data_IF_499586412186
#
_entry.id   IF_499586412186
#
_cell.length_a   1.000
_cell.length_b   1.000
_cell.length_c   1.000
_cell.angle_alpha   90.00
_cell.angle_beta   90.00
_cell.angle_gamma   90.00
#
_symmetry.space_group_name_H-M   'P 1'
#
loop_
_entity.id
_entity.type
_entity.pdbx_description
1 polymer ?
#
# COMPACT_ATOMS: atom_id res chain seq x y z
N UNK A 1 21.58 -24.54 33.14
CA UNK A 1 20.08 -23.83 33.30
C UNK A 1 19.12 -24.89 34.07
N UNK A 2 19.27 -24.78 35.74
CA UNK A 2 17.74 -25.30 36.37
C UNK A 2 16.78 -25.32 35.36
N UNK A 3 16.12 -26.24 35.28
CA UNK A 3 14.77 -26.01 34.38
C UNK A 3 13.97 -26.21 35.51
N UNK A 4 12.93 -25.86 35.59
CA UNK A 4 11.77 -26.38 36.80
C UNK A 4 11.73 -27.81 36.47
N UNK A 5 11.58 -28.88 37.47
CA UNK A 5 12.17 -30.38 37.41
C UNK A 5 11.25 -31.14 36.22
N UNK A 6 9.73 -30.34 36.35
CA UNK A 6 8.63 -31.04 35.83
C UNK A 6 8.62 -30.69 33.91
N UNK A 7 9.80 -30.49 33.16
CA UNK A 7 9.50 -30.09 31.87
C UNK A 7 11.01 -31.62 31.16
N UNK A 8 10.59 -32.19 30.26
CA UNK A 8 11.27 -33.08 29.59
C UNK A 8 11.52 -32.44 28.16
N UNK A 9 13.23 -32.78 28.20
CA UNK A 9 13.52 -32.01 26.50
C UNK A 9 12.98 -32.59 25.43
N UNK A 10 12.78 -32.24 24.65
CA UNK A 10 11.70 -33.01 23.04
C UNK A 10 12.73 -32.73 21.92
N UNK A 11 13.41 -31.49 21.70
CA UNK A 11 13.99 -31.49 21.04
C UNK A 11 15.54 -30.99 21.23
N UNK A 12 16.86 -31.39 20.53
CA UNK A 12 18.12 -30.66 20.45
C UNK A 12 18.78 -30.59 18.92
N UNK A 13 18.77 -28.98 19.06
CA UNK A 13 19.83 -28.92 17.70
C UNK A 13 21.49 -29.50 17.63
N UNK A 14 22.06 -29.99 16.30
CA UNK A 14 23.37 -30.27 16.48
C UNK A 14 24.46 -29.55 16.96
N UNK A 15 24.35 -28.23 17.85
CA UNK A 15 24.86 -27.66 18.72
C UNK A 15 24.57 -28.02 19.79
N UNK A 16 23.95 -28.88 20.22
CA UNK A 16 23.43 -29.12 21.80
C UNK A 16 22.24 -28.18 22.18
N UNK A 17 21.55 -27.25 21.18
CA UNK A 17 21.06 -26.15 22.15
C UNK A 17 19.97 -27.01 21.68
N UNK A 18 18.54 -26.41 23.43
CA UNK A 18 17.30 -27.08 23.38
C UNK A 18 16.21 -26.32 23.04
N UNK A 19 15.73 -27.10 21.97
CA UNK A 19 14.95 -26.38 20.61
C UNK A 19 13.34 -26.79 20.87
N UNK A 20 13.20 -27.63 21.97
CA UNK A 20 11.74 -27.72 22.43
C UNK A 20 11.86 -28.63 23.93
N UNK A 21 10.62 -27.72 24.49
CA UNK A 21 10.36 -28.50 25.89
C UNK A 21 9.24 -29.04 25.69
N UNK A 22 8.80 -29.79 26.76
CA UNK A 22 7.19 -29.86 26.91
C UNK A 22 6.88 -30.86 28.72
N UNK A 23 5.62 -30.36 29.02
CA UNK A 23 5.45 -30.71 30.18
C UNK A 23 4.07 -31.56 29.45
N UNK A 24 4.32 -32.98 29.29
CA UNK A 24 2.28 -33.75 29.19
C UNK A 24 1.82 -33.73 30.12
N UNK A 25 2.44 -34.03 31.23
CA UNK A 25 0.99 -33.42 32.58
C UNK A 25 -0.01 -32.27 32.49
N UNK A 26 0.65 -31.17 32.23
CA UNK A 26 0.34 -29.96 31.98
C UNK A 26 -0.34 -29.73 30.70
N UNK A 27 0.32 -30.33 29.71
CA UNK A 27 0.10 -29.91 28.64
C UNK A 27 0.93 -28.45 28.15
N UNK A 28 1.50 -28.28 28.26
CA UNK A 28 2.57 -27.06 27.95
C UNK A 28 3.99 -27.27 26.93
N UNK A 29 3.54 -26.53 26.09
CA UNK A 29 5.19 -27.40 25.26
C UNK A 29 5.33 -25.52 24.60
N UNK A 30 6.68 -25.44 24.37
CA UNK A 30 7.10 -24.48 23.89
C UNK A 30 8.52 -25.10 22.98
N UNK A 31 8.47 -24.32 22.14
CA UNK A 31 9.75 -24.85 20.82
C UNK A 31 9.97 -22.94 20.33
N UNK A 32 11.41 -22.98 20.58
CA UNK A 32 12.60 -22.23 19.99
C UNK A 32 12.44 -21.44 18.39
N UNK A 33 11.92 -22.34 17.98
CA UNK A 33 11.68 -21.59 16.46
C UNK A 33 10.36 -21.12 15.88
N UNK A 34 10.06 -20.68 15.02
CA UNK A 34 8.50 -20.44 14.48
C UNK A 34 7.48 -21.62 13.67
N UNK A 35 6.63 -22.30 14.17
CA UNK A 35 6.34 -23.26 13.17
C UNK A 35 5.22 -22.99 12.51
N UNK A 36 4.60 -21.82 12.31
CA UNK A 36 3.64 -21.02 11.52
C UNK A 36 4.29 -20.06 10.47
N UNK A 37 5.80 -20.43 10.14
CA UNK A 37 6.15 -20.14 9.56
C UNK A 37 6.31 -21.31 7.73
N UNK A 38 6.27 -20.81 6.86
CA UNK A 38 6.45 -22.06 5.90
C UNK A 38 7.65 -22.27 5.83
N UNK A 39 9.03 -21.87 6.21
CA UNK A 39 10.41 -22.43 6.40
C UNK A 39 10.52 -23.76 6.73
N UNK A 40 9.44 -23.33 7.96
CA UNK A 40 9.52 -24.49 8.62
C UNK A 40 8.80 -26.15 7.98
N UNK A 41 9.22 -26.49 7.42
CA UNK A 41 8.82 -27.92 6.39
C UNK A 41 7.49 -28.63 7.24
N UNK A 42 8.02 -29.21 8.24
CA UNK A 42 6.56 -29.51 9.57
C UNK A 42 5.82 -28.63 9.94
N UNK A 43 6.16 -27.27 10.02
CA UNK A 43 5.56 -26.55 11.10
C UNK A 43 3.80 -26.62 11.24
N UNK A 44 3.23 -26.82 9.72
CA UNK A 44 1.74 -27.01 10.17
C UNK A 44 1.18 -28.33 10.71
N UNK A 45 2.09 -29.48 10.64
CA UNK A 45 1.91 -30.60 11.55
C UNK A 45 2.00 -30.33 13.27
N UNK A 46 3.17 -29.30 12.82
CA UNK A 46 3.62 -29.07 14.64
C UNK A 46 1.86 -28.44 15.22
N UNK A 47 1.56 -27.56 14.43
CA UNK A 47 0.32 -26.97 15.01
C UNK A 47 -0.63 -27.96 14.99
N UNK A 48 -1.21 -28.68 13.65
CA UNK A 48 -2.23 -29.60 13.88
C UNK A 48 -2.01 -30.72 15.00
N UNK A 49 -1.27 -30.73 15.57
CA UNK A 49 -0.76 -31.55 16.71
C UNK A 49 -1.53 -30.48 17.93
N UNK A 50 -0.97 -29.47 18.28
CA UNK A 50 -0.92 -28.66 18.94
C UNK A 50 -2.68 -28.80 19.39
N UNK A 51 -3.61 -28.06 18.02
CA UNK A 51 -4.56 -27.69 17.81
C UNK A 51 -5.81 -29.03 18.49
N UNK A 52 -5.14 -30.01 17.45
CA UNK A 52 -6.26 -31.14 17.65
C UNK A 52 -6.00 -32.32 18.96
N UNK A 53 -4.99 -32.65 18.91
CA UNK A 53 -4.54 -33.46 19.99
C UNK A 53 -4.45 -33.18 21.37
N UNK A 54 -3.61 -32.29 21.40
CA UNK A 54 -3.48 -31.30 22.83
C UNK A 54 -4.76 -30.70 23.22
N UNK A 55 -4.74 -29.39 22.11
CA UNK A 55 -6.11 -29.01 22.94
C UNK A 55 -7.41 -29.24 22.72
N UNK A 56 -7.71 -30.24 21.74
CA UNK A 56 -9.27 -30.66 21.61
C UNK A 56 -9.72 -29.91 20.84
N UNK A 57 -9.34 -29.18 19.33
CA UNK A 57 -10.06 -29.00 19.01
C UNK A 57 -10.53 -29.63 17.77
N UNK A 58 -12.32 -29.08 17.80
CA UNK A 58 -12.79 -30.23 16.16
C UNK A 58 -12.54 -29.27 15.48
N UNK A 59 -11.86 -29.11 14.88
CA UNK A 59 -11.88 -27.98 13.36
C UNK A 59 -13.14 -27.51 12.56
N UNK A 60 -14.08 -26.34 13.54
CA UNK A 60 -15.11 -26.33 12.97
C UNK A 60 -15.23 -24.50 12.50
N UNK A 61 -13.99 -24.28 12.85
CA UNK A 61 -13.79 -22.97 12.44
C UNK A 61 -13.31 -22.60 10.85
N UNK A 62 -14.74 -23.19 9.78
CA UNK A 62 -14.44 -23.17 8.77
C UNK A 62 -15.45 -22.00 8.51
N UNK A 63 -14.72 -21.59 6.86
CA UNK A 63 -15.12 -20.43 5.73
C UNK A 63 -16.73 -20.66 6.27
N UNK A 64 -17.39 -22.10 5.55
CA UNK A 64 -18.88 -22.35 5.37
C UNK A 64 -19.35 -22.31 6.70
N UNK A 65 -18.89 -22.14 8.12
CA UNK A 65 -19.57 -22.54 9.41
C UNK A 65 -19.45 -20.71 9.77
N UNK A 66 -18.25 -20.38 9.49
CA UNK A 66 -18.27 -18.70 9.76
C UNK A 66 -19.35 -17.76 8.67
N UNK A 67 -19.63 -18.66 7.50
CA UNK A 67 -20.62 -17.87 6.35
C UNK A 67 -21.68 -18.14 7.42
N UNK A 68 -22.19 -19.15 7.81
CA UNK A 68 -23.47 -19.49 8.68
C UNK A 68 -23.57 -18.67 10.03
N UNK A 69 -22.35 -18.84 10.52
CA UNK A 69 -22.86 -17.92 12.10
C UNK A 69 -22.80 -16.59 11.86
N UNK A 70 -21.90 -15.71 10.73
CA UNK A 70 -22.66 -14.30 10.30
C UNK A 70 -23.70 -14.41 10.14
N UNK A 71 -24.35 -14.73 8.78
CA UNK A 71 -25.93 -14.93 8.56
C UNK A 71 -26.36 -14.86 9.50
N UNK A 72 -26.25 -15.31 11.04
CA UNK A 72 -27.06 -15.72 11.93
C UNK A 72 -27.06 -14.39 13.15
N UNK A 73 -25.84 -13.96 12.56
CA UNK A 73 -25.51 -12.41 13.24
C UNK A 73 -26.28 -11.11 12.49
N UNK A 74 -25.82 -11.54 11.16
CA UNK A 74 -26.51 -10.34 10.61
C UNK A 74 -28.01 -10.47 10.64
N UNK A 75 -28.73 -11.61 11.08
CA UNK A 75 -30.36 -11.72 11.04
C UNK A 75 -31.00 -11.15 12.27
N UNK A 76 -29.96 -11.17 14.04
CA UNK A 76 -29.99 -10.27 14.60
C UNK A 76 -29.85 -9.46 15.17
N UNK A 77 -28.85 -8.77 14.14
CA UNK A 77 -28.59 -7.47 14.57
C UNK A 77 -29.46 -6.56 13.37
N UNK A 78 -29.63 -6.89 11.95
CA UNK A 78 -30.39 -6.22 11.44
C UNK A 78 -32.19 -6.13 11.64
N UNK A 79 -32.53 -7.57 12.25
CA UNK A 79 -34.06 -7.74 12.04
C UNK A 79 -35.33 -7.74 10.74
N UNK A 80 -36.12 -6.73 11.03
CA UNK A 80 -36.79 -6.30 9.97
C UNK A 80 -36.42 -5.29 9.25
N UNK A 81 -35.19 -4.60 9.60
CA UNK A 81 -34.69 -2.67 9.26
C UNK A 81 -34.07 -3.61 7.85
N UNK A 82 -34.44 -2.21 6.82
CA UNK A 82 -33.57 -2.45 5.55
C UNK A 82 -31.73 -2.12 5.87
N UNK A 83 -31.61 -2.69 4.68
CA UNK A 83 -29.73 -3.06 4.70
C UNK A 83 -29.64 -2.14 3.46
N UNK A 84 -28.96 -0.75 3.47
CA UNK A 84 -27.94 -0.32 2.44
C UNK A 84 -26.64 -0.17 2.28
N UNK A 85 -26.17 -1.11 1.22
CA UNK A 85 -24.89 -1.28 0.58
C UNK A 85 -24.64 -0.68 -0.16
N UNK A 86 -23.54 -0.25 -0.21
CA UNK A 86 -22.82 1.15 -1.35
C UNK A 86 -21.56 0.35 -1.72
N UNK A 87 -22.56 -0.40 -3.25
CA UNK A 87 -21.39 -1.11 -3.87
C UNK A 87 -20.54 -0.54 -4.56
N UNK A 88 -19.23 -0.56 -4.78
CA UNK A 88 -17.99 0.00 -5.28
C UNK A 88 -17.72 -1.06 -6.77
N UNK A 89 -18.25 -2.39 -6.67
CA UNK A 89 -17.99 -2.80 -7.93
C UNK A 89 -16.23 -4.29 -7.33
N UNK A 90 -15.49 -3.39 -6.39
CA UNK A 90 -14.32 -4.43 -5.89
C UNK A 90 -14.94 -5.71 -5.34
N UNK A 91 -14.19 -6.67 -5.15
CA UNK A 91 -14.52 -8.10 -4.32
C UNK A 91 -15.35 -8.08 -2.85
N UNK A 92 -14.84 -7.04 -1.83
CA UNK A 92 -15.58 -7.39 -0.85
C UNK A 92 -16.84 -6.65 -0.70
N UNK A 93 -17.34 -5.40 -1.80
CA UNK A 93 -17.85 -4.57 -0.98
C UNK A 93 -19.22 -5.98 -2.34
N UNK A 94 -18.61 -6.36 -3.19
CA UNK A 94 -19.58 -7.61 -3.96
C UNK A 94 -20.26 -8.96 -3.66
N UNK A 95 -18.99 -9.69 -2.44
CA UNK A 95 -19.09 -10.60 -1.54
C UNK A 95 -19.82 -9.78 -0.32
N UNK A 96 -19.87 -8.92 0.15
CA UNK A 96 -20.79 -8.04 1.04
C UNK A 96 -22.00 -8.30 0.53
N UNK A 97 -22.69 -8.00 -0.30
CA UNK A 97 -23.75 -7.79 -1.01
C UNK A 97 -24.47 -8.80 -1.23
N UNK A 98 -23.77 -9.81 -1.51
CA UNK A 98 -24.19 -11.65 -1.77
C UNK A 98 -24.09 -12.22 -0.40
N UNK A 99 -23.99 -11.83 0.79
CA UNK A 99 -23.60 -12.20 1.91
C UNK A 99 -24.81 -12.07 2.60
N UNK A 100 -25.06 -10.58 2.53
CA UNK A 100 -26.03 -10.01 2.73
C UNK A 100 -27.75 -10.33 1.97
N UNK A 101 -27.50 -10.22 0.71
CA UNK A 101 -28.81 -11.09 0.27
C UNK A 101 -28.81 -12.94 0.59
N UNK A 102 -27.86 -13.17 0.52
CA UNK A 102 -27.68 -14.61 1.32
C UNK A 102 -28.98 -14.75 2.92
N UNK A 103 -28.61 -13.94 3.61
CA UNK A 103 -29.09 -13.88 5.09
C UNK A 103 -30.29 -12.87 5.23
N UNK A 104 -30.61 -12.44 4.32
CA UNK A 104 -32.31 -11.15 4.27
C UNK A 104 -33.04 -11.19 3.21
N UNK A 105 -34.23 -10.92 3.68
CA UNK A 105 -34.73 -10.95 1.92
C UNK A 105 -35.12 -9.68 1.10
N UNK A 106 -35.03 -10.34 0.15
CA UNK A 106 -34.71 -9.51 -1.14
C UNK A 106 -35.24 -7.96 -0.78
N UNK A 107 -36.50 -7.58 -0.44
CA UNK A 107 -36.94 -6.41 -0.10
C UNK A 107 -35.88 -5.85 0.91
N UNK A 108 -35.16 -6.29 1.90
CA UNK A 108 -34.32 -5.31 2.53
C UNK A 108 -33.19 -5.13 2.55
N UNK A 109 -32.58 -5.35 1.26
CA UNK A 109 -31.36 -5.61 0.60
C UNK A 109 -31.01 -4.31 -0.07
N UNK A 110 -30.70 -3.50 -0.31
CA UNK A 110 -31.07 -1.84 -1.25
C UNK A 110 -29.56 -1.90 -1.65
N UNK A 111 -29.13 -2.58 -2.70
CA UNK A 111 -27.90 -2.59 -3.28
C UNK A 111 -27.62 -1.03 -4.01
N UNK A 112 -27.13 -0.19 -4.26
CA UNK A 112 -26.98 0.88 -5.06
C UNK A 112 -25.36 0.87 -5.31
N UNK A 113 -25.31 1.14 -6.43
CA UNK A 113 -23.46 1.38 -7.19
C UNK A 113 -23.80 2.41 -8.08
N UNK A 114 -22.72 3.78 -7.55
CA UNK A 114 -22.95 4.68 -8.04
C UNK A 114 -21.45 4.83 -9.48
N UNK A 115 -21.35 4.36 -10.39
CA UNK A 115 -20.72 4.65 -11.33
C UNK A 115 -20.33 6.39 -11.17
N UNK A 116 -18.40 6.43 -11.41
CA UNK A 116 -18.25 7.40 -11.01
C UNK A 116 -17.83 7.77 -12.29
N UNK A 117 -17.83 7.28 -13.33
CA UNK A 117 -16.98 7.28 -14.49
C UNK A 117 -15.79 7.13 -14.71
N UNK A 118 -14.91 6.55 -13.40
CA UNK A 118 -13.60 6.35 -13.57
C UNK A 118 -13.33 4.56 -13.21
N UNK A 119 -14.71 3.44 -13.70
CA UNK A 119 -14.41 2.29 -13.63
C UNK A 119 -13.80 2.05 -14.94
N UNK A 120 -13.62 0.45 -14.97
CA UNK A 120 -12.96 -0.38 -16.06
C UNK A 120 -13.98 -0.60 -17.50
N UNK A 121 -13.44 -0.52 -18.53
CA UNK A 121 -14.58 -0.83 -19.70
C UNK A 121 -15.46 -1.73 -19.17
N UNK A 122 -16.92 -1.85 -19.44
CA UNK A 122 -18.49 -2.64 -19.32
C UNK A 122 -17.77 -3.09 -17.90
N UNK A 123 -17.44 -2.85 -17.04
CA UNK A 123 -16.78 -3.58 -15.15
C UNK A 123 -18.17 -2.91 -14.17
N UNK A 124 -19.11 -2.21 -14.54
CA UNK A 124 -20.17 -1.98 -13.70
C UNK A 124 -21.44 -2.37 -14.03
N UNK A 125 -21.81 -2.87 -15.37
CA UNK A 125 -22.39 -3.91 -16.23
C UNK A 125 -22.06 -5.32 -15.60
N UNK A 126 -21.00 -5.50 -15.85
CA UNK A 126 -20.76 -6.92 -15.32
C UNK A 126 -20.92 -7.13 -13.77
N UNK A 127 -20.53 -6.24 -12.84
CA UNK A 127 -21.07 -6.65 -11.77
C UNK A 127 -22.43 -6.30 -11.49
N UNK A 128 -23.60 -6.24 -11.88
CA UNK A 128 -24.38 -6.06 -11.77
C UNK A 128 -25.51 -6.92 -12.60
N UNK A 129 -24.89 -7.51 -13.67
CA UNK A 129 -25.39 -8.93 -14.44
C UNK A 129 -25.12 -9.65 -13.59
N UNK A 130 -23.70 -9.78 -12.97
CA UNK A 130 -23.54 -10.93 -11.83
C UNK A 130 -24.51 -11.27 -10.66
N UNK A 131 -24.79 -10.14 -10.38
CA UNK A 131 -25.85 -9.88 -8.63
C UNK A 131 -27.18 -10.19 -9.12
N UNK A 132 -27.42 -9.44 -10.26
CA UNK A 132 -29.16 -9.83 -10.97
C UNK A 132 -28.95 -11.53 -11.16
N UNK A 133 -28.28 -12.01 -11.86
CA UNK A 133 -27.99 -13.59 -11.77
C UNK A 133 -28.46 -14.42 -10.25
N UNK A 134 -27.83 -13.31 -9.18
CA UNK A 134 -28.04 -14.22 -7.90
C UNK A 134 -29.47 -13.19 -7.20
N UNK A 135 -30.30 -13.09 -7.82
CA UNK A 135 -32.07 -12.21 -7.55
C UNK A 135 -31.09 -11.37 -6.87
N UNK A 136 -30.13 -10.19 -7.07
CA UNK A 136 -30.39 -9.39 -6.23
C UNK A 136 -30.09 -8.21 -7.24
N UNK A 137 -31.48 -7.18 -6.76
CA UNK A 137 -31.67 -6.16 -7.94
C UNK A 137 -30.36 -4.94 -7.74
N UNK A 138 -30.12 -4.41 -8.38
CA UNK A 138 -28.95 -3.23 -7.96
C UNK A 138 -29.33 -2.09 -8.69
N UNK A 139 -29.23 -0.63 -8.12
CA UNK A 139 -29.87 0.38 -8.39
C UNK A 139 -28.43 1.23 -8.63
N UNK A 140 -28.04 1.00 -10.36
CA UNK A 140 -27.29 1.80 -10.79
C UNK A 140 -27.38 3.11 -11.32
N UNK A 141 -26.48 4.19 -10.57
CA UNK A 141 -26.83 5.82 -10.46
C UNK A 141 -25.18 6.05 -11.42
N UNK A 142 -25.65 6.25 -12.36
CA UNK A 142 -24.60 6.99 -13.96
C UNK A 142 -24.48 8.31 -13.30
N UNK A 143 -23.37 8.42 -12.20
CA UNK A 143 -22.79 9.73 -11.82
C UNK A 143 -21.57 10.41 -12.52
N UNK A 144 -20.95 9.59 -13.42
CA UNK A 144 -20.29 10.23 -14.55
C UNK A 144 -19.90 11.78 -14.57
N UNK A 145 -20.37 12.18 -15.11
CA UNK A 145 -20.89 14.19 -15.57
C UNK A 145 -20.67 14.74 -13.70
N UNK A 146 -20.98 14.20 -12.80
CA UNK A 146 -21.34 14.76 -11.71
C UNK A 146 -19.69 14.46 -10.94
N UNK A 147 -19.08 13.24 -11.12
CA UNK A 147 -17.90 13.17 -10.74
C UNK A 147 -16.69 13.94 -11.54
N UNK A 148 -17.02 14.15 -12.83
CA UNK A 148 -16.04 14.89 -13.87
C UNK A 148 -16.24 16.48 -13.04
N UNK A 149 -17.10 17.02 -13.05
CA UNK A 149 -17.41 18.24 -12.94
C UNK A 149 -17.57 19.10 -11.56
N UNK A 150 -17.11 17.87 -10.49
CA UNK A 150 -16.83 17.62 -9.01
C UNK A 150 -15.93 18.78 -8.43
N UNK A 151 -16.32 19.00 -7.27
CA UNK A 151 -15.41 20.16 -6.87
C UNK A 151 -15.42 20.34 -5.33
N UNK A 152 -14.82 20.62 -4.68
CA UNK A 152 -14.19 20.39 -3.04
C UNK A 152 -14.46 21.55 -2.76
N UNK A 153 -14.04 21.63 -1.14
CA UNK A 153 -13.42 22.58 -0.11
C UNK A 153 -12.03 21.76 0.32
N UNK A 154 -10.53 22.73 -0.04
CA UNK A 154 -9.50 22.78 -0.14
C UNK A 154 -8.49 23.87 1.28
N UNK A 155 -8.42 23.53 2.31
CA UNK A 155 -7.50 24.13 3.10
C UNK A 155 -5.93 25.00 2.40
N UNK A 156 -6.01 26.18 2.44
CA UNK A 156 -5.15 26.87 2.06
C UNK A 156 -3.39 26.59 2.29
N UNK A 157 -3.57 26.40 3.22
CA UNK A 157 -2.24 25.85 4.03
C UNK A 157 -2.27 25.27 5.18
N UNK A 158 -1.51 24.06 5.21
CA UNK A 158 -1.45 22.99 6.83
C UNK A 158 -0.70 23.88 8.13
N UNK A 159 -0.33 25.08 7.59
CA UNK A 159 0.70 25.63 8.43
C UNK A 159 0.36 26.98 9.21
N UNK A 160 -1.08 27.68 8.69
CA UNK A 160 -2.24 28.44 8.92
C UNK A 160 -3.14 28.35 10.10
N UNK A 161 -2.81 29.18 11.01
CA UNK A 161 -3.57 28.97 12.25
C UNK A 161 -5.19 29.54 12.47
N UNK A 162 -5.00 30.27 11.54
CA UNK A 162 -6.71 30.54 10.95
C UNK A 162 -7.36 29.51 9.34
N UNK A 163 -8.29 28.60 9.42
CA UNK A 163 -8.26 27.59 8.24
C UNK A 163 -8.83 28.12 6.97
N UNK A 164 -8.13 29.27 6.27
CA UNK A 164 -8.47 30.11 5.23
C UNK A 164 -8.95 29.13 4.20
N UNK A 165 -10.23 28.36 4.17
CA UNK A 165 -10.69 27.22 2.95
C UNK A 165 -10.85 27.79 1.38
N UNK A 166 -10.29 26.92 0.34
CA UNK A 166 -10.24 27.60 -1.38
C UNK A 166 -11.47 26.21 -1.83
N UNK A 167 -12.01 27.03 -2.91
CA UNK A 167 -12.73 25.90 -3.54
C UNK A 167 -11.71 25.21 -4.73
N UNK A 168 -11.63 23.83 -4.59
CA UNK A 168 -10.84 23.05 -5.57
C UNK A 168 -11.11 23.58 -7.06
N UNK A 169 -10.44 22.88 -8.34
CA UNK A 169 -10.20 22.90 -9.58
C UNK A 169 -11.71 21.84 -10.00
N UNK A 170 -12.35 21.98 -10.90
CA UNK A 170 -13.04 20.62 -11.25
C UNK A 170 -12.07 19.51 -11.39
N UNK A 171 -12.94 18.30 -11.25
CA UNK A 171 -11.84 17.43 -11.49
C UNK A 171 -11.04 16.64 -12.79
N UNK A 172 -12.15 17.27 -14.13
CA UNK A 172 -11.35 17.16 -15.32
C UNK A 172 -10.32 17.79 -15.56
N UNK A 173 -9.97 19.46 -14.69
CA UNK A 173 -8.88 20.50 -14.63
C UNK A 173 -8.15 19.88 -13.70
N UNK A 174 -8.43 19.12 -13.01
CA UNK A 174 -7.34 18.93 -11.60
C UNK A 174 -6.03 17.65 -12.20
N UNK A 175 -4.81 18.47 -11.77
CA UNK A 175 -3.61 17.69 -11.86
C UNK A 175 -2.92 16.94 -10.46
N UNK A 176 -3.28 17.14 -9.40
CA UNK A 176 -2.85 16.82 -7.84
C UNK A 176 -3.72 15.85 -7.58
N UNK A 177 -2.82 14.45 -7.43
CA UNK A 177 -3.64 13.27 -7.16
C UNK A 177 -4.62 13.64 -5.67
N UNK A 178 -3.96 13.93 -4.58
CA UNK A 178 -4.55 14.45 -3.60
C UNK A 178 -5.88 15.22 -3.93
N UNK A 179 -5.75 16.17 -4.79
CA UNK A 179 -7.13 16.90 -4.89
C UNK A 179 -8.44 16.19 -5.96
N UNK A 180 -7.89 15.13 -6.04
CA UNK A 180 -8.85 14.13 -6.98
C UNK A 180 -9.23 13.34 -6.33
N UNK A 181 -8.39 12.60 -5.02
CA UNK A 181 -8.93 11.92 -4.09
C UNK A 181 -10.05 12.61 -3.02
N UNK A 182 -10.21 13.67 -3.07
CA UNK A 182 -10.20 14.68 -2.20
C UNK A 182 -11.79 14.89 -2.87
N UNK A 183 -12.01 15.04 -3.72
CA UNK A 183 -13.18 15.40 -5.03
C UNK A 183 -13.85 14.32 -5.07
N UNK A 184 -13.41 13.21 -5.29
CA UNK A 184 -13.86 12.17 -5.89
C UNK A 184 -14.98 11.62 -4.34
N UNK A 185 -13.94 11.49 -3.42
CA UNK A 185 -14.49 11.21 -1.94
C UNK A 185 -15.78 12.00 -1.58
N UNK A 186 -15.66 13.18 -1.69
CA UNK A 186 -16.35 14.51 -1.56
C UNK A 186 -17.92 14.15 -1.78
N UNK A 187 -17.80 13.88 -3.70
CA UNK A 187 -19.14 13.87 -4.42
C UNK A 187 -19.78 12.27 -4.22
N UNK A 188 -18.68 11.31 -3.99
CA UNK A 188 -19.46 10.37 -3.62
C UNK A 188 -20.23 10.37 -2.36
N UNK A 189 -19.80 10.84 -1.61
CA UNK A 189 -20.59 11.33 -0.33
C UNK A 189 -21.98 11.88 -0.72
N UNK A 190 -21.46 12.83 -1.33
CA UNK A 190 -23.02 13.36 -1.65
C UNK A 190 -23.89 13.07 -2.77
N UNK A 191 -23.49 12.24 -3.22
CA UNK A 191 -24.62 11.77 -4.11
C UNK A 191 -25.14 10.08 -3.26
N UNK A 192 -24.38 9.66 -2.74
CA UNK A 192 -24.96 8.33 -1.92
C UNK A 192 -25.96 9.05 -0.75
N UNK A 193 -25.63 10.43 -0.47
CA UNK A 193 -26.93 11.08 0.95
C UNK A 193 -28.44 11.56 -0.38
N UNK A 194 -27.90 12.13 -1.68
CA UNK A 194 -29.01 12.39 -2.30
C UNK A 194 -29.95 11.01 -3.04
N UNK A 195 -29.48 10.13 -3.26
CA UNK A 195 -29.86 9.08 -3.11
C UNK A 195 -30.34 8.31 -2.13
N UNK A 196 -30.09 8.05 -1.03
CA UNK A 196 -30.96 7.97 0.40
C UNK A 196 -31.96 8.71 0.38
N UNK A 197 -31.85 9.97 0.21
CA UNK A 197 -32.90 10.92 0.15
C UNK A 197 -34.04 11.30 -0.49
N UNK A 198 -33.80 10.15 -1.99
CA UNK A 198 -34.68 9.88 -2.72
C UNK A 198 -35.36 9.03 -2.46
N UNK A 199 -34.82 7.90 -1.99
CA UNK A 199 -35.32 6.82 -1.32
C UNK A 199 -36.20 6.49 -0.49
N UNK A 200 -36.33 8.01 -0.04
CA UNK A 200 -37.41 8.27 1.68
C UNK A 200 -36.67 7.20 3.19
N UNK A 201 -35.77 7.05 2.69
CA UNK A 201 -34.96 6.22 3.95
C UNK A 201 -34.79 7.04 4.96
N UNK A 202 -35.90 6.32 6.23
CA UNK A 202 -35.03 7.38 7.38
C UNK A 202 -33.53 6.67 7.56
N UNK A 203 -33.06 7.38 8.38
CA UNK A 203 -31.93 6.65 9.09
C UNK A 203 -31.84 6.24 10.12
N UNK A 204 -32.90 6.38 10.94
CA UNK A 204 -33.28 5.48 11.93
C UNK A 204 -33.65 4.16 11.94
N UNK A 205 -34.03 3.69 10.41
CA UNK A 205 -34.55 2.60 10.05
C UNK A 205 -33.98 1.76 9.28
N UNK A 206 -33.00 1.98 9.11
CA UNK A 206 -31.80 1.34 7.95
C UNK A 206 -30.22 1.17 8.80
N UNK A 207 -30.16 0.47 8.03
CA UNK A 207 -28.24 0.21 8.36
C UNK A 207 -27.94 0.13 7.18
N UNK A 208 -26.48 0.76 7.30
CA UNK A 208 -25.50 0.97 6.65
C UNK A 208 -24.50 -0.03 6.48
N UNK A 209 -24.55 -1.44 5.37
CA UNK A 209 -23.63 -2.14 5.55
C UNK A 209 -22.32 -2.16 4.42
N UNK A 210 -21.32 -2.47 5.13
CA UNK A 210 -19.87 -1.97 4.48
C UNK A 210 -19.07 -3.09 4.66
N UNK A 211 -18.56 -3.81 3.13
CA UNK A 211 -17.11 -4.81 2.70
C UNK A 211 -15.48 -4.66 3.45
N UNK A 212 -16.06 -3.56 4.46
CA UNK A 212 -14.72 -3.51 5.09
C UNK A 212 -14.28 -4.87 5.58
N UNK A 213 -12.63 -4.57 5.27
CA UNK A 213 -12.00 -6.16 6.60
C UNK A 213 -11.51 -5.49 7.96
N UNK A 214 -10.81 -6.55 8.66
CA UNK A 214 -9.90 -6.06 9.96
C UNK A 214 -8.61 -5.40 9.68
N UNK A 215 -7.90 -5.74 8.52
CA UNK A 215 -6.44 -4.63 8.48
C UNK A 215 -7.39 -3.31 8.74
N UNK A 216 -8.35 -3.12 7.55
CA UNK A 216 -8.22 -1.83 7.11
C UNK A 216 -9.04 -1.16 8.82
N UNK A 217 -9.79 -2.00 9.75
CA UNK A 217 -10.30 -1.51 10.80
C UNK A 217 -8.58 -1.20 12.13
N UNK A 218 -7.97 -1.93 11.96
CA UNK A 218 -6.66 -2.04 12.33
C UNK A 218 -6.25 -0.80 12.23
N UNK A 219 -5.70 -0.56 10.48
CA UNK A 219 -5.05 0.53 9.70
C UNK A 219 -5.61 1.96 10.72
N UNK A 220 -7.01 1.92 10.74
CA UNK A 220 -8.03 3.60 11.22
C UNK A 220 -7.44 3.21 12.18
N UNK A 221 -7.78 2.70 13.13
CA UNK A 221 -7.30 2.91 14.62
C UNK A 221 -6.06 3.06 14.77
N UNK A 222 -4.86 2.78 14.18
CA UNK A 222 -3.75 2.94 14.18
C UNK A 222 -3.41 4.44 13.83
N UNK A 223 -3.86 5.04 12.34
CA UNK A 223 -4.20 6.47 12.36
C UNK A 223 -4.50 7.07 13.34
N UNK A 224 -5.77 6.91 13.91
CA UNK A 224 -6.28 8.17 15.26
C UNK A 224 -5.04 7.53 16.30
N UNK A 225 -3.74 6.66 16.68
CA UNK A 225 -3.36 6.16 17.86
C UNK A 225 -1.92 7.34 17.22
N UNK A 226 -1.64 7.38 16.21
CA UNK A 226 -0.27 8.01 15.42
C UNK A 226 -0.69 9.40 14.97
N UNK A 227 -0.92 10.40 15.71
CA UNK A 227 -1.29 11.10 15.52
C UNK A 227 -0.01 12.79 14.56
N UNK A 228 0.71 11.68 13.57
CA UNK A 228 1.23 12.01 12.70
C UNK A 228 1.53 11.28 11.32
N UNK A 229 0.75 10.15 11.25
CA UNK A 229 0.92 10.06 9.83
C UNK A 229 0.42 10.65 8.77
N UNK A 230 1.26 11.34 7.62
CA UNK A 230 0.55 11.98 6.56
C UNK A 230 -0.84 11.13 6.50
N UNK A 231 -2.50 11.33 5.75
CA UNK A 231 -3.06 10.76 5.19
C UNK A 231 -2.60 9.94 3.74
N UNK A 232 -2.00 9.02 3.49
CA UNK A 232 -2.08 8.76 2.11
C UNK A 232 -3.24 7.82 1.47
N UNK A 233 -3.70 7.59 3.46
CA UNK A 233 -4.93 6.69 2.44
C UNK A 233 -6.36 7.22 3.20
N UNK A 234 -6.71 8.45 3.02
CA UNK A 234 -8.37 8.34 2.78
C UNK A 234 -8.91 7.39 2.93
N UNK A 235 -10.04 6.69 3.74
CA UNK A 235 -10.63 5.56 2.99
C UNK A 235 -11.75 6.06 2.93
N UNK A 236 -12.38 5.72 2.05
CA UNK A 236 -13.19 6.26 1.09
C UNK A 236 -15.04 5.39 1.99
N UNK A 237 -14.61 5.05 3.04
CA UNK A 237 -15.49 4.17 3.61
C UNK A 237 -15.75 5.02 4.82
N UNK A 238 -14.70 5.58 5.45
CA UNK A 238 -14.88 6.33 7.01
C UNK A 238 -14.86 7.68 6.61
N UNK A 239 -16.86 8.32 6.59
CA UNK A 239 -16.96 9.54 6.40
C UNK A 239 -17.40 10.22 7.92
N UNK A 240 -17.81 11.71 7.74
CA UNK A 240 -18.36 11.91 9.33
C UNK A 240 -19.98 11.24 8.93
N UNK A 241 -20.80 11.24 8.38
CA UNK A 241 -21.81 10.73 8.11
C UNK A 241 -21.94 9.23 8.54
N UNK A 242 -20.97 8.28 8.40
CA UNK A 242 -21.12 7.03 8.43
C UNK A 242 -19.83 6.72 9.76
N UNK A 243 -19.36 7.82 10.17
CA UNK A 243 -18.56 7.70 11.87
C UNK A 243 -20.09 8.08 12.53
N UNK A 244 -20.93 8.94 12.71
CA UNK A 244 -21.86 8.90 13.34
C UNK A 244 -23.03 7.85 13.17
N UNK A 245 -23.37 7.20 12.05
CA UNK A 245 -23.87 5.85 11.88
C UNK A 245 -23.80 4.87 12.93
N UNK A 246 -21.94 4.56 13.03
CA UNK A 246 -21.17 4.38 13.53
C UNK A 246 -21.22 3.86 14.98
N UNK A 247 -21.50 5.04 15.17
CA UNK A 247 -21.57 5.70 16.74
C UNK A 247 -22.96 5.33 17.14
N UNK A 248 -23.87 5.30 16.27
CA UNK A 248 -25.49 5.33 16.85
C UNK A 248 -25.73 3.21 16.30
N UNK A 249 -24.40 2.91 15.90
CA UNK A 249 -24.78 1.27 15.79
C UNK A 249 -25.20 0.91 15.02
N UNK A 250 -25.40 1.78 13.62
CA UNK A 250 -26.10 1.30 12.62
C UNK A 250 -25.26 0.89 11.13
N UNK A 251 -24.02 1.03 11.57
CA UNK A 251 -23.43 0.23 10.30
C UNK A 251 -22.75 -1.46 10.71
N UNK A 252 -22.96 -1.87 10.04
CA UNK A 252 -22.38 -3.39 10.13
C UNK A 252 -21.66 -3.65 9.09
N UNK A 253 -20.56 -4.71 9.53
CA UNK A 253 -19.29 -4.87 8.57
C UNK A 253 -19.23 -6.72 8.89
N UNK A 254 -20.05 -7.03 7.77
CA UNK A 254 -19.90 -8.84 7.96
C UNK A 254 -18.57 -9.44 7.59
N UNK A 255 -17.94 -8.42 6.97
CA UNK A 255 -16.63 -9.47 6.75
C UNK A 255 -15.35 -8.61 7.48
N UNK A 256 -15.62 -8.27 8.63
CA UNK A 256 -14.56 -8.00 9.29
C UNK A 256 -13.68 -9.00 10.18
N UNK A 257 -14.28 -10.26 10.24
CA UNK A 257 -13.57 -11.07 10.94
C UNK A 257 -13.40 -12.39 9.40
N UNK A 258 -13.06 -11.68 8.35
CA UNK A 258 -12.19 -12.48 7.34
C UNK A 258 -11.00 -12.23 7.25
N UNK A 259 -9.97 -12.82 6.56
CA UNK A 259 -9.13 -12.02 5.75
C UNK A 259 -9.57 -12.89 4.15
N UNK A 260 -8.13 -11.86 3.31
CA UNK A 260 -8.48 -11.66 1.50
C UNK A 260 -8.67 -12.75 0.93
N UNK A 261 -8.15 -13.92 1.31
CA UNK A 261 -8.68 -15.20 0.44
C UNK A 261 -9.73 -16.25 1.29
N UNK A 262 -9.74 -15.55 2.35
CA UNK A 262 -11.16 -16.57 2.61
C UNK A 262 -12.22 -15.62 2.41
N UNK A 263 -12.50 -14.12 2.00
CA UNK A 263 -13.23 -13.61 1.28
C UNK A 263 -13.75 -14.41 -0.15
N UNK A 264 -12.76 -14.30 -0.91
CA UNK A 264 -12.65 -15.14 -2.19
C UNK A 264 -13.37 -16.59 -2.21
N UNK A 265 -13.12 -16.87 -1.34
CA UNK A 265 -13.65 -18.83 -0.99
C UNK A 265 -15.04 -18.39 -0.54
N UNK A 266 -15.88 -17.49 0.30
CA UNK A 266 -16.61 -17.06 0.70
C UNK A 266 -17.61 -16.82 -0.36
N UNK A 267 -17.04 -15.35 -1.77
CA UNK A 267 -17.78 -15.41 -2.79
C UNK A 267 -18.27 -16.45 -3.73
N UNK A 268 -17.07 -17.64 -3.77
CA UNK A 268 -17.55 -18.70 -4.82
C UNK A 268 -18.83 -19.47 -3.73
N UNK A 269 -18.49 -19.52 -2.80
CA UNK A 269 -19.87 -20.28 -2.07
C UNK A 269 -21.22 -19.79 -2.12
N UNK A 270 -21.04 -18.44 -2.35
CA UNK A 270 -21.84 -17.42 -2.30
C UNK A 270 -22.65 -17.53 -3.80
N UNK A 271 -21.77 -18.12 -4.89
CA UNK A 271 -22.04 -18.30 -6.22
C UNK A 271 -21.55 -17.22 -7.41
N UNK A 272 -20.81 -16.44 -6.66
CA UNK A 272 -20.35 -15.33 -7.34
C UNK A 272 -19.80 -15.85 -8.86
N UNK A 273 -19.09 -15.12 -9.56
CA UNK A 273 -17.99 -15.53 -10.86
C UNK A 273 -17.04 -16.16 -10.35
N UNK A 274 -16.15 -16.64 -10.62
CA UNK A 274 -14.86 -16.51 -10.52
C UNK A 274 -13.97 -15.46 -10.96
N UNK A 275 -14.36 -15.24 -12.36
CA UNK A 275 -13.90 -13.68 -13.09
C UNK A 275 -13.80 -12.84 -11.99
N UNK A 276 -15.40 -13.05 -11.09
CA UNK A 276 -15.49 -11.55 -9.98
C UNK A 276 -14.30 -11.63 -8.96
N UNK A 277 -14.28 -13.03 -8.64
CA UNK A 277 -14.20 -12.73 -7.19
C UNK A 277 -12.51 -12.90 -7.28
N UNK A 278 -12.05 -13.41 -8.10
CA UNK A 278 -10.35 -13.48 -8.56
C UNK A 278 -9.49 -12.43 -8.79
N UNK A 279 -10.30 -11.09 -9.21
CA UNK A 279 -10.17 -9.84 -9.09
C UNK A 279 -8.57 -8.88 -8.76
N UNK A 280 -7.90 -8.61 -9.54
CA UNK A 280 -6.94 -7.65 -8.44
C UNK A 280 -8.21 -6.64 -7.85
N UNK A 281 -7.21 -6.12 -6.99
CA UNK A 281 -7.67 -4.71 -6.31
C UNK A 281 -7.74 -3.98 -6.74
N UNK A 282 -9.12 -2.62 -7.17
CA UNK A 282 -9.08 -1.83 -8.07
C UNK A 282 -9.20 -0.56 -6.95
N UNK A 283 -8.79 0.43 -7.11
CA UNK A 283 -8.93 1.72 -6.23
C UNK A 283 -10.07 2.65 -6.28
N UNK A 284 -10.77 3.19 -4.85
CA UNK A 284 -11.99 4.12 -4.72
C UNK A 284 -12.28 4.91 -6.22
N UNK A 285 -11.27 5.91 -6.73
CA UNK A 285 -10.67 6.94 -7.56
C UNK A 285 -10.74 6.47 -8.88
N UNK A 286 -10.61 4.83 -9.43
CA UNK A 286 -10.39 4.40 -10.16
C UNK A 286 -9.13 4.54 -11.40
N UNK A 287 -9.52 4.94 -12.10
CA UNK A 287 -8.57 5.23 -13.70
C UNK A 287 -8.76 6.89 -13.07
N UNK A 288 -9.08 7.57 -12.59
CA UNK A 288 -8.62 9.44 -12.04
C UNK A 288 -7.24 9.44 -11.51
N UNK A 289 -6.95 8.10 -10.77
CA UNK A 289 -5.19 8.06 -10.14
C UNK A 289 -4.45 7.40 -10.91
N UNK A 290 -4.48 6.70 -12.15
CA UNK A 290 -4.43 6.22 -13.21
C UNK A 290 -4.00 7.09 -14.44
N UNK A 291 -4.61 8.28 -14.60
CA UNK A 291 -4.29 9.25 -15.88
C UNK A 291 -3.24 10.42 -15.10
N UNK A 292 -1.56 10.57 -15.30
CA UNK A 292 -0.94 11.28 -15.03
C UNK A 292 -1.46 12.67 -15.76
N UNK A 293 -2.40 13.89 -15.10
CA UNK A 293 -2.54 14.83 -16.15
C UNK A 293 -1.57 15.93 -15.57
N UNK A 294 -1.32 16.87 -16.54
CA UNK A 294 -0.65 17.68 -16.87
C UNK A 294 -0.83 18.75 -17.90
N UNK A 295 -0.72 20.14 -17.14
CA UNK A 295 -0.58 21.22 -17.71
C UNK A 295 0.97 21.86 -18.34
N UNK A 296 1.47 21.64 -17.92
CA UNK A 296 2.78 21.73 -17.75
C UNK A 296 3.87 21.23 -17.86
N UNK A 297 5.24 21.08 -18.57
CA UNK A 297 5.97 20.09 -18.27
C UNK A 297 6.53 20.19 -16.80
N UNK A 298 6.47 18.66 -16.05
CA UNK A 298 7.55 18.52 -14.66
C UNK A 298 8.71 18.60 -14.86
N UNK A 299 9.45 20.20 -14.84
CA UNK A 299 11.07 20.09 -14.66
C UNK A 299 11.70 21.25 -13.50
N UNK A 300 12.49 20.63 -13.20
CA UNK A 300 13.11 21.19 -12.29
C UNK A 300 14.38 21.72 -12.27
N UNK A 301 15.19 22.35 -11.47
CA UNK A 301 16.38 22.96 -11.62
C UNK A 301 17.54 21.91 -12.03
N UNK A 302 17.25 20.88 -11.56
CA UNK A 302 18.41 19.83 -11.63
C UNK A 302 17.89 18.82 -12.63
N UNK A 303 16.64 18.48 -13.84
CA UNK A 303 16.77 18.72 -14.67
C UNK A 303 17.65 18.03 -15.47
N UNK A 304 18.72 19.20 -16.06
CA UNK A 304 19.85 19.19 -16.77
C UNK A 304 20.62 18.02 -16.09
N UNK A 305 20.76 18.72 -15.15
CA UNK A 305 22.29 17.42 -14.06
C UNK A 305 22.25 16.39 -14.23
N UNK A 306 20.56 15.83 -13.37
CA UNK A 306 19.86 14.36 -13.98
C UNK A 306 20.42 13.80 -15.24
N UNK A 307 19.21 14.34 -16.38
CA UNK A 307 19.78 13.44 -17.69
C UNK A 307 21.37 13.71 -18.12
N UNK A 308 22.39 14.76 -17.98
CA UNK A 308 23.79 14.50 -17.98
C UNK A 308 24.18 13.31 -17.02
N UNK A 309 24.09 12.90 -16.01
CA UNK A 309 24.36 11.66 -15.40
C UNK A 309 24.06 10.29 -15.78
N UNK A 310 22.43 10.32 -15.89
CA UNK A 310 21.61 9.04 -16.64
C UNK A 310 22.58 9.11 -18.36
N UNK A 311 22.76 10.12 -18.79
CA UNK A 311 23.40 9.88 -19.88
C UNK A 311 24.82 9.10 -19.77
N UNK A 312 25.84 9.53 -18.90
CA UNK A 312 26.82 8.68 -18.57
C UNK A 312 26.76 7.05 -18.06
N UNK A 313 25.48 6.58 -17.07
CA UNK A 313 25.55 5.50 -16.46
C UNK A 313 24.62 4.88 -17.86
N UNK A 314 24.26 5.35 -19.08
CA UNK A 314 23.62 4.54 -20.19
C UNK A 314 24.84 3.98 -20.88
N UNK A 315 25.56 4.89 -20.96
CA UNK A 315 27.32 4.66 -21.94
C UNK A 315 28.37 4.83 -21.36
N UNK A 316 28.51 3.82 -20.05
CA UNK A 316 29.25 3.86 -19.01
C UNK A 316 30.64 3.54 -19.52
N UNK A 317 30.66 2.45 -20.32
CA UNK A 317 31.74 1.87 -21.00
C UNK A 317 32.66 2.45 -22.01
N UNK A 318 31.92 3.40 -22.86
CA UNK A 318 32.39 4.73 -23.90
C UNK A 318 33.31 5.84 -22.71
N UNK A 319 31.87 5.98 -21.75
CA UNK A 319 32.11 7.37 -20.92
C UNK A 319 33.58 7.38 -20.16
N UNK A 320 33.80 5.75 -19.84
CA UNK A 320 35.17 5.14 -19.11
C UNK A 320 36.80 5.43 -19.63
N UNK A 321 35.96 5.43 -21.28
CA UNK A 321 37.27 5.58 -22.00
C UNK A 321 37.63 7.45 -22.34
N UNK A 322 36.56 7.89 -22.20
CA UNK A 322 36.86 9.48 -22.43
C UNK A 322 36.84 10.32 -20.83
N UNK A 323 37.02 10.19 -19.73
CA UNK A 323 37.20 10.87 -18.70
C UNK A 323 36.74 12.03 -18.53
N UNK A 324 35.81 12.36 -17.79
CA UNK A 324 35.39 13.84 -17.13
C UNK A 324 34.70 14.00 -16.27
N UNK A 325 34.92 15.14 -15.45
CA UNK A 325 34.56 15.26 -13.93
C UNK A 325 33.28 14.97 -13.72
N UNK A 326 31.99 14.55 -14.25
CA UNK A 326 30.75 13.74 -13.97
C UNK A 326 30.95 12.90 -13.51
N UNK A 327 31.79 12.03 -14.39
CA UNK A 327 32.21 10.36 -14.60
C UNK A 327 32.82 10.00 -12.85
N UNK A 328 33.92 10.60 -12.91
CA UNK A 328 34.27 10.81 -11.53
C UNK A 328 33.02 10.64 -10.48
N UNK A 329 32.13 11.32 -10.14
CA UNK A 329 30.95 12.00 -9.39
C UNK A 329 29.82 10.54 -9.23
N UNK A 330 29.84 9.69 -10.86
CA UNK A 330 29.05 8.35 -10.72
C UNK A 330 30.04 7.56 -10.26
N UNK A 331 31.60 7.19 -10.27
CA UNK A 331 32.17 6.62 -9.77
C UNK A 331 32.28 6.86 -8.38
N UNK A 332 32.61 7.70 -7.65
CA UNK A 332 32.34 7.92 -6.23
C UNK A 332 31.43 7.48 -5.86
N UNK A 333 29.51 7.20 -6.44
CA UNK A 333 28.38 7.20 -5.59
C UNK A 333 28.22 5.83 -5.97
N UNK A 334 28.80 4.36 -6.60
CA UNK A 334 28.79 3.52 -7.12
C UNK A 334 29.87 2.33 -6.67
N UNK A 335 29.20 1.38 -6.22
CA UNK A 335 30.28 0.43 -5.67
C UNK A 335 31.33 -0.05 -7.11
N UNK A 336 32.61 -1.11 -6.84
CA UNK A 336 33.20 -1.34 -8.30
C UNK A 336 32.25 -2.99 -8.06
N UNK A 337 31.19 -3.64 -7.96
CA UNK A 337 30.42 -4.23 -8.49
C UNK A 337 29.61 -3.96 -9.38
N UNK A 338 29.06 -2.83 -9.06
CA UNK A 338 27.99 -2.05 -9.77
C UNK A 338 28.51 -1.90 -11.07
N UNK A 339 30.19 -1.24 -10.96
CA UNK A 339 31.03 -0.63 -12.00
C UNK A 339 30.67 -1.66 -12.92
N UNK A 340 31.53 -2.69 -12.74
CA UNK A 340 31.66 -4.28 -13.62
C UNK A 340 30.58 -4.49 -14.23
N UNK A 341 29.25 -4.38 -13.45
CA UNK A 341 28.22 -4.68 -14.27
C UNK A 341 27.69 -3.80 -15.33
N UNK A 342 27.77 -2.68 -15.17
CA UNK A 342 27.62 -1.50 -16.09
C UNK A 342 28.17 -1.56 -17.05
N UNK A 343 29.87 -1.56 -16.90
CA UNK A 343 30.85 -2.09 -18.27
C UNK A 343 30.39 -3.17 -19.00
N UNK A 344 29.89 -4.37 -18.64
CA UNK A 344 29.32 -5.59 -18.91
C UNK A 344 27.94 -4.87 -19.86
N UNK A 345 27.18 -4.60 -19.44
CA UNK A 345 25.85 -4.33 -19.99
C UNK A 345 26.22 -3.04 -20.97
N UNK A 346 26.78 -1.97 -20.63
CA UNK A 346 26.92 -1.24 -21.35
C UNK A 346 27.56 -1.38 -22.55
N UNK A 347 28.59 -2.13 -22.50
CA UNK A 347 29.20 -2.79 -23.78
C UNK A 347 28.58 -3.48 -24.77
N UNK A 348 27.81 -4.14 -24.42
CA UNK A 348 26.79 -5.41 -25.41
C UNK A 348 26.18 -4.90 -26.06
N UNK A 349 25.37 -3.76 -25.09
CA UNK A 349 24.25 -2.51 -26.08
C UNK A 349 24.65 -0.92 -25.52
N UNK A 350 23.82 -0.75 -26.89
CA UNK A 350 23.82 0.94 -27.34
C UNK A 350 22.60 1.28 -26.41
N UNK A 351 22.61 1.54 -25.30
CA UNK A 351 21.45 2.29 -24.13
C UNK A 351 21.28 3.80 -24.52
N UNK A 352 20.41 4.33 -24.47
CA UNK A 352 19.59 5.67 -24.05
C UNK A 352 18.86 5.80 -22.84
N UNK A 353 18.96 6.81 -21.55
CA UNK A 353 18.85 7.04 -20.77
C UNK A 353 18.23 8.63 -20.42
N UNK A 354 16.85 8.71 -20.06
CA UNK A 354 16.83 10.85 -19.81
C UNK A 354 15.46 10.40 -19.00
N UNK A 355 15.26 11.93 -18.85
CA UNK A 355 13.69 11.93 -17.92
C UNK A 355 12.74 12.17 -18.79
N UNK A 356 11.54 11.66 -18.01
CA UNK A 356 10.68 12.18 -18.78
C UNK A 356 9.92 13.32 -18.09
N UNK A 357 9.43 14.31 -18.32
CA UNK A 357 9.00 15.46 -17.55
C UNK A 357 7.52 14.91 -17.01
N UNK A 358 7.04 14.31 -16.01
CA UNK A 358 6.01 13.77 -15.69
C UNK A 358 6.34 14.20 -14.32
N UNK A 359 5.40 14.17 -13.61
CA UNK A 359 4.88 13.59 -12.02
C UNK A 359 4.80 12.46 -11.63
N UNK A 360 5.24 11.75 -10.57
CA UNK A 360 4.72 10.48 -10.03
C UNK A 360 5.02 9.86 -8.49
N UNK A 361 4.04 9.81 -7.92
CA UNK A 361 4.17 9.66 -6.46
C UNK A 361 5.48 8.21 -6.34
N UNK A 362 6.43 8.29 -5.22
CA UNK A 362 7.09 7.90 -4.84
C UNK A 362 7.22 7.55 -3.21
N UNK A 363 7.55 6.01 -2.67
CA UNK A 363 7.53 5.93 -1.46
C UNK A 363 9.44 5.81 -1.23
N UNK A 364 9.90 7.05 -0.49
CA UNK A 364 11.09 6.52 -0.34
C UNK A 364 11.34 6.69 1.58
N UNK A 365 11.93 5.87 1.84
CA UNK A 365 12.08 5.32 3.48
C UNK A 365 13.46 6.11 3.87
N UNK A 366 13.06 7.61 4.25
CA UNK A 366 14.16 8.00 4.58
C UNK A 366 13.62 9.05 6.03
N UNK A 367 14.44 8.17 7.14
CA UNK A 367 14.11 8.48 8.71
C UNK A 367 13.35 10.22 8.57
N UNK A 368 12.20 11.00 9.17
CA UNK A 368 11.43 11.82 9.32
C UNK A 368 10.32 12.47 8.43
N UNK A 369 10.60 12.71 7.07
CA UNK A 369 9.69 12.82 6.02
C UNK A 369 9.36 11.93 4.91
N UNK A 370 7.64 11.51 4.98
CA UNK A 370 7.57 11.16 3.25
C UNK A 370 7.40 12.14 3.10
N UNK A 371 8.12 12.75 1.91
CA UNK A 371 8.15 13.59 1.24
C UNK A 371 7.63 13.11 -0.19
N UNK A 372 6.73 13.42 -0.70
CA UNK A 372 6.39 13.17 -1.73
C UNK A 372 7.35 13.29 -3.15
N UNK A 373 8.81 12.60 -3.45
CA UNK A 373 9.50 12.42 -4.26
C UNK A 373 9.20 12.62 -5.43
N UNK A 374 8.71 13.42 -6.10
CA UNK A 374 8.42 13.48 -8.32
C UNK A 374 9.72 12.60 -8.62
N UNK A 375 9.37 11.80 -8.86
CA UNK A 375 10.19 10.75 -9.71
C UNK A 375 10.11 11.19 -11.19
N UNK A 376 10.82 11.72 -11.83
CA UNK A 376 11.08 11.52 -13.34
C UNK A 376 11.00 10.00 -13.81
N UNK A 377 10.48 9.12 -14.49
CA UNK A 377 10.63 8.22 -15.20
C UNK A 377 11.64 8.32 -16.14
N UNK A 378 12.72 7.26 -15.79
CA UNK A 378 13.97 6.77 -16.96
C UNK A 378 13.10 5.96 -18.45
N UNK A 379 13.06 6.34 -19.39
CA UNK A 379 12.98 5.25 -20.47
C UNK A 379 14.25 5.35 -20.60
N UNK A 380 14.68 3.54 -20.75
CA UNK A 380 15.56 2.54 -21.46
C UNK A 380 15.12 2.11 -22.31
N UNK A 381 15.42 3.10 -24.09
CA UNK A 381 15.29 2.35 -25.26
C UNK A 381 16.45 1.48 -25.51
N UNK A 382 16.00 0.56 -25.79
CA UNK A 382 16.58 -0.34 -26.11
C UNK A 382 16.90 -0.32 -28.19
N UNK A 383 17.64 0.06 -28.65
CA UNK A 383 17.94 0.21 -30.18
C UNK A 383 17.75 -1.73 -30.43
N UNK A 384 16.65 -2.23 -30.41
CA UNK A 384 16.40 -3.56 -31.03
C UNK A 384 14.86 -3.40 -32.12
N UNK A 385 15.28 -3.64 -33.36
CA UNK A 385 13.99 -3.59 -34.02
C UNK A 385 13.40 -4.62 -33.29
N UNK A 386 12.25 -4.67 -32.73
CA UNK A 386 11.16 -4.98 -32.49
C UNK A 386 10.99 -5.90 -31.23
N UNK A 387 9.84 -6.36 -30.89
CA UNK A 387 9.42 -6.50 -30.11
C UNK A 387 9.73 -6.85 -28.43
N UNK A 388 8.98 -6.23 -27.18
CA UNK A 388 8.97 -6.77 -25.86
C UNK A 388 9.79 -5.75 -25.02
N UNK A 389 9.16 -4.90 -24.52
CA UNK A 389 9.21 -4.43 -23.10
C UNK A 389 9.10 -5.25 -21.91
N UNK A 390 10.09 -5.93 -20.86
CA UNK A 390 9.56 -6.05 -19.92
C UNK A 390 10.48 -5.32 -19.02
N UNK A 391 9.90 -5.02 -17.59
CA UNK A 391 10.39 -3.72 -16.75
C UNK A 391 11.47 -4.52 -15.73
N UNK A 392 12.16 -3.92 -16.10
CA UNK A 392 13.79 -4.10 -15.00
C UNK A 392 13.66 -3.18 -13.94
N UNK A 393 13.81 -3.70 -12.45
CA UNK A 393 13.58 -2.81 -11.58
C UNK A 393 15.35 -2.76 -10.84
N UNK A 394 15.23 -0.83 -11.06
CA UNK A 394 16.74 -0.78 -10.57
C UNK A 394 16.61 0.41 -9.85
N UNK A 395 15.44 0.27 -9.21
CA UNK A 395 15.03 1.28 -7.73
C UNK A 395 16.10 1.11 -6.75
N UNK A 396 16.50 0.10 -6.13
CA UNK A 396 17.69 0.31 -5.62
C UNK A 396 18.80 0.82 -5.37
N UNK A 397 19.89 1.18 -6.71
CA UNK A 397 21.08 1.62 -7.03
C UNK A 397 20.31 3.00 -6.95
N UNK A 398 19.47 3.90 -7.72
CA UNK A 398 19.18 4.93 -7.59
C UNK A 398 18.73 5.83 -6.53
N UNK A 399 18.18 4.97 -5.86
CA UNK A 399 17.86 5.57 -4.24
C UNK A 399 18.95 5.85 -3.32
N UNK A 400 20.08 5.00 -3.72
CA UNK A 400 21.65 5.24 -2.81
C UNK A 400 22.34 5.94 -3.14
N UNK A 401 22.48 6.04 -4.58
CA UNK A 401 23.14 7.42 -5.18
C UNK A 401 22.16 8.69 -5.13
N UNK A 402 21.36 8.88 -5.81
CA UNK A 402 20.79 9.98 -4.72
C UNK A 402 20.73 10.66 -3.51
N UNK A 403 20.53 10.13 -2.48
CA UNK A 403 20.60 9.88 -1.10
C UNK A 403 22.21 10.51 -0.76
N UNK A 404 23.28 9.78 -1.45
CA UNK A 404 24.61 10.26 -1.53
C UNK A 404 24.67 11.23 -2.09
N UNK A 405 24.29 11.77 -3.53
CA UNK A 405 25.17 13.05 -3.94
C UNK A 405 24.31 14.33 -2.63
N UNK A 406 22.86 14.03 -2.69
CA UNK A 406 22.27 15.09 -1.69
C UNK A 406 23.10 14.83 -0.49
N UNK A 407 23.23 14.51 0.21
CA UNK A 407 24.03 14.23 1.72
C UNK A 407 25.39 15.20 1.46
N UNK A 408 26.11 14.56 0.56
CA UNK A 408 27.34 15.37 -0.41
C UNK A 408 27.11 16.70 -0.32
N UNK A 409 26.11 17.36 -0.89
CA UNK A 409 26.26 18.94 -1.05
C UNK A 409 25.63 19.34 0.31
N UNK A 410 24.95 18.64 0.67
CA UNK A 410 24.80 19.63 2.54
C UNK A 410 25.57 19.87 3.44
N UNK A 411 26.22 18.59 3.18
CA UNK A 411 27.82 18.63 4.21
C UNK A 411 28.47 19.63 3.55
N UNK A 412 28.55 19.88 2.22
CA UNK A 412 29.54 21.00 1.88
C UNK A 412 28.85 22.30 1.91
N UNK A 413 27.62 22.35 1.78
CA UNK A 413 27.08 23.87 1.96
C UNK A 413 27.22 24.14 3.60
N UNK A 414 27.07 23.38 4.50
CA UNK A 414 27.27 23.37 5.92
C UNK A 414 28.47 23.35 6.03
N UNK A 415 29.55 23.16 5.60
CA UNK A 415 31.24 23.63 5.59
C UNK A 415 31.73 24.97 4.91
N UNK A 416 30.81 25.30 4.01
CA UNK A 416 30.87 26.46 3.38
C UNK A 416 30.56 27.38 4.55
N UNK A 417 29.25 27.08 5.37
CA UNK A 417 28.36 28.27 5.83
C UNK A 417 29.78 28.70 7.12
N UNK A 418 29.92 27.62 7.95
CA UNK A 418 31.13 27.48 9.03
C UNK A 418 32.44 28.09 8.46
N UNK A 419 32.96 27.87 7.33
CA UNK A 419 33.98 28.51 6.50
C UNK A 419 33.84 30.08 6.77
N UNK A 420 32.51 30.61 5.81
CA UNK A 420 32.26 31.86 6.26
C UNK A 420 31.71 32.57 7.32
N UNK A 421 31.92 31.84 8.03
CA UNK A 421 31.47 32.32 9.59
C UNK A 421 32.65 32.87 10.57
N UNK A 422 34.02 31.12 10.11
CA UNK A 422 35.15 31.44 11.02
C UNK A 422 36.08 33.05 9.79
N UNK A 423 35.73 32.76 8.91
CA UNK A 423 36.57 34.18 8.05
C UNK A 423 35.81 35.69 8.29
N UNK A 424 34.87 35.90 8.99
CA UNK A 424 34.11 37.34 9.63
C UNK A 424 34.87 37.68 11.08
N UNK A 425 35.37 36.43 11.93
CA UNK A 425 36.01 36.45 13.05
C UNK A 425 37.21 37.13 13.92
N UNK A 426 38.07 37.14 12.40
CA UNK A 426 40.00 36.83 12.94
C UNK A 426 40.39 38.68 12.65
N UNK A 427 39.80 39.52 13.45
CA UNK A 427 40.90 40.54 14.24
C UNK A 427 41.79 39.95 15.42
N UNK A 428 43.34 40.18 15.32
CA UNK A 428 44.34 39.65 16.31
C UNK A 428 44.40 38.38 16.62
N UNK A 429 45.60 37.94 16.91
CA UNK A 429 46.09 36.52 16.51
C UNK A 429 46.78 35.84 17.77
N UNK A 430 46.90 34.33 17.61
CA UNK A 430 47.94 33.91 18.63
C UNK A 430 47.86 32.55 17.94
N UNK A 431 49.32 32.52 18.12
CA UNK A 431 50.22 30.74 17.53
C UNK A 431 49.65 30.26 18.71
N UNK A 432 49.16 28.56 18.27
CA UNK A 432 48.86 27.28 18.91
C UNK A 432 49.09 26.03 18.10
N UNK A 433 50.07 25.40 18.16
CA UNK A 433 50.25 24.35 17.01
C UNK A 433 49.52 22.79 17.77
N UNK A 434 49.62 21.98 17.32
CA UNK A 434 49.96 20.05 17.16
C UNK A 434 49.20 19.76 18.58
N UNK A 435 47.94 18.68 18.16
CA UNK A 435 48.39 16.93 18.41
C UNK A 435 46.93 16.40 18.70
N UNK A 436 47.43 15.12 17.84
CA UNK A 436 46.05 14.01 17.84
C UNK A 436 46.17 13.56 19.17
N UNK A 437 44.53 12.60 18.72
CA UNK A 437 44.25 11.37 19.46
C UNK A 437 43.12 11.01 19.30
N UNK A 438 42.66 9.52 18.26
CA UNK A 438 42.96 8.08 18.68
C UNK A 438 41.38 8.09 18.99
N UNK A 439 40.64 7.05 18.64
CA UNK A 439 39.46 6.44 18.75
C UNK A 439 39.21 5.72 19.54
N UNK A 440 38.07 4.35 20.26
CA UNK A 440 36.27 4.42 19.16
C UNK A 440 35.79 3.79 20.15
N UNK A 441 34.59 3.49 19.20
CA UNK A 441 33.23 3.11 19.40
C UNK A 441 31.74 3.91 19.86
N UNK A 442 30.25 3.27 19.23
CA UNK A 442 30.03 1.75 19.10
C UNK A 442 28.88 1.85 18.55
N UNK A 443 28.87 0.64 17.81
CA UNK A 443 27.45 -0.28 17.21
C UNK A 443 25.97 0.60 16.98
N UNK A 444 26.03 0.01 15.84
CA UNK A 444 24.69 -0.72 15.96
C UNK A 444 23.83 -1.25 14.52
N UNK A 445 23.47 -1.88 14.40
CA UNK A 445 23.17 -3.41 13.99
C UNK A 445 22.19 -3.36 12.70
N UNK A 446 22.97 -3.88 11.41
CA UNK A 446 22.03 -4.64 10.46
C UNK A 446 21.19 -5.09 10.77
N UNK A 447 19.57 -5.10 10.59
CA UNK A 447 18.51 -6.12 10.11
C UNK A 447 18.48 -6.49 9.09
N UNK A 448 18.91 -7.31 8.14
CA UNK A 448 18.50 -7.60 6.57
C UNK A 448 17.63 -8.53 6.95
N UNK A 449 16.05 -8.06 5.90
CA UNK A 449 15.32 -8.59 5.01
C UNK A 449 15.16 -9.00 4.02
N UNK A 450 14.99 -10.47 3.50
CA UNK A 450 15.66 -11.13 2.62
C UNK A 450 14.39 -11.40 2.53
N UNK A 451 13.16 -10.95 0.98
CA UNK A 451 12.29 -11.01 0.52
C UNK A 451 12.56 -12.32 -0.81
N UNK A 452 12.58 -13.59 -0.56
CA UNK A 452 12.74 -14.43 -1.81
C UNK A 452 11.42 -14.61 -2.48
N UNK A 453 10.90 -14.66 -3.95
CA UNK A 453 9.91 -14.66 -4.13
C UNK A 453 10.34 -16.11 -4.83
N UNK A 454 9.36 -17.14 -4.75
CA UNK A 454 9.71 -18.67 -5.05
C UNK A 454 8.69 -18.69 -6.15
N UNK A 455 9.34 -19.09 -7.19
CA UNK A 455 9.47 -19.35 -8.37
C UNK A 455 8.84 -20.78 -8.80
N UNK A 456 8.25 -21.29 -9.11
CA UNK A 456 8.13 -23.13 -9.55
C UNK A 456 6.99 -22.99 -10.15
N UNK A 457 7.27 -23.29 -11.12
CA UNK A 457 6.83 -24.58 -11.69
C UNK A 457 7.46 -24.99 -13.74
N UNK A 458 8.41 -25.80 -13.54
CA UNK A 458 8.57 -26.97 -14.80
C UNK A 458 6.42 -27.44 -14.68
N UNK A 459 6.59 -27.25 -16.16
CA UNK A 459 5.61 -28.25 -16.30
C UNK A 459 5.93 -28.31 -18.53
N UNK A 460 6.70 -28.58 -18.55
CA UNK A 460 7.19 -29.48 -20.06
C UNK A 460 5.88 -30.35 -20.35
N UNK A 461 5.47 -30.14 -21.31
CA UNK A 461 5.00 -31.05 -21.99
C UNK A 461 6.08 -32.12 -23.44
#
# INVERSE_FOLDING_TARGET
>A
MNFRVDFSISVMNVIGILMGIANESKKLYGVQFHPEVGLTENGKMILKNFLYDVAGCSGTFTVQNRELDCIREIKEQVGTSKVLVLLSGGVDSTVCTALLNRALNQDQVIAVHIDNGFMRKRESQSVEEALKKLGIQVKVINAAHSFYNGTTTLPISDEDRTPRKRISKTLNMTTSPEEKRKIIGDTFVKIANEVIGEMNLKPEEVFLAQGTLRPDLIESASLVASGKAEVIKTHHNDTELIRKLREEGKVIEPLKDFHKDEVRILGRELGLPEELVSRHPFPGPGLAIRVICAEEPYICKDFPETNNILKIVADFSASVKKPHTLLQRVKACTTEEDQEKLMQITSLHSLNAFLLPIKTVGVQVSGVFLTDITSCYMLFSLIRKQKLLRKMRYESIYAKLENRVRNANTEETQLLKQARRASKGNQSGAIIDMKSSSTPSSIVREVQFEERVSADSNVEK
#
